data_IF_420861632391
#
_entry.id   IF_420861632391
#
_cell.length_a   1.000
_cell.length_b   1.000
_cell.length_c   1.000
_cell.angle_alpha   90.00
_cell.angle_beta   90.00
_cell.angle_gamma   90.00
#
_symmetry.space_group_name_H-M   'P 1'
#
loop_
_entity.id
_entity.type
_entity.pdbx_description
1 polymer ?
#
# COMPACT_ATOMS: atom_id res chain seq x y z
N UNK A 1 -24.98 3.32 -8.99
CA UNK A 1 -23.94 4.04 -9.39
C UNK A 1 -22.57 3.51 -8.15
N UNK A 2 -22.12 2.04 -9.02
CA UNK A 2 -21.08 1.46 -8.43
C UNK A 2 -19.63 1.46 -8.83
N UNK A 3 -19.13 2.75 -8.74
CA UNK A 3 -17.83 2.95 -9.00
C UNK A 3 -16.95 3.87 -8.01
N UNK A 4 -18.22 4.33 -6.85
CA UNK A 4 -17.33 4.94 -5.94
C UNK A 4 -16.66 3.78 -5.12
N UNK A 5 -15.59 2.77 -5.85
CA UNK A 5 -14.31 2.26 -4.54
C UNK A 5 -13.50 3.73 -4.66
N UNK A 6 -13.95 4.16 -3.86
CA UNK A 6 -13.56 5.48 -3.67
C UNK A 6 -11.91 5.60 -3.80
N UNK A 7 -11.68 6.77 -5.01
CA UNK A 7 -10.15 6.68 -5.05
C UNK A 7 -9.74 7.76 -3.82
N UNK A 8 -10.49 8.76 -3.40
CA UNK A 8 -10.19 9.27 -1.63
C UNK A 8 -9.81 8.07 -0.60
N UNK A 9 -10.56 6.85 -0.44
CA UNK A 9 -10.17 5.88 0.17
C UNK A 9 -8.91 5.30 -0.22
N UNK A 10 -8.67 4.99 -1.14
CA UNK A 10 -7.07 4.31 -1.59
C UNK A 10 -6.20 5.71 -0.71
N UNK A 11 -6.27 7.01 -1.69
CA UNK A 11 -5.55 8.16 -1.79
C UNK A 11 -5.02 8.07 0.02
N UNK A 12 -6.40 7.91 1.30
CA UNK A 12 -6.01 7.88 2.12
C UNK A 12 -5.16 6.56 3.26
N UNK A 13 -5.70 5.32 2.57
CA UNK A 13 -5.11 4.48 3.01
C UNK A 13 -3.55 4.48 2.44
N UNK A 14 -3.05 4.77 1.27
CA UNK A 14 -1.30 5.27 0.86
C UNK A 14 -0.81 5.83 1.95
N UNK A 15 -1.51 7.10 2.13
CA UNK A 15 -1.59 8.21 3.09
C UNK A 15 -0.76 7.39 4.85
N UNK A 16 -1.90 6.77 5.31
CA UNK A 16 -2.09 6.11 6.31
C UNK A 16 -0.69 5.02 6.66
N UNK A 17 -0.39 3.89 5.62
CA UNK A 17 0.53 3.11 5.16
C UNK A 17 2.02 3.59 5.25
N UNK A 18 2.65 4.88 4.14
CA UNK A 18 2.99 5.77 4.27
C UNK A 18 3.66 6.06 6.10
N UNK A 19 2.85 6.59 6.70
CA UNK A 19 3.04 7.39 8.23
C UNK A 19 3.42 5.64 8.91
N UNK A 20 2.81 4.88 8.72
CA UNK A 20 3.11 3.82 9.55
C UNK A 20 4.83 3.30 8.92
N UNK A 21 4.91 2.86 8.28
CA UNK A 21 5.95 2.64 7.25
C UNK A 21 7.10 3.31 7.70
N UNK A 22 6.95 4.75 8.10
CA UNK A 22 7.70 5.86 8.49
C UNK A 22 8.07 5.36 9.85
N UNK A 23 7.69 5.20 10.54
CA UNK A 23 7.65 4.41 12.29
C UNK A 23 7.76 2.69 12.11
N UNK A 24 8.22 2.05 11.34
CA UNK A 24 8.55 1.28 11.33
C UNK A 24 10.15 1.00 10.84
N UNK A 25 11.18 0.31 11.48
CA UNK A 25 12.40 -0.17 12.12
C UNK A 25 12.93 0.27 10.40
N UNK A 26 13.97 1.04 10.57
CA UNK A 26 14.97 1.03 9.12
C UNK A 26 16.06 -0.08 9.11
N UNK A 27 16.39 -0.33 8.35
CA UNK A 27 17.26 -1.47 7.96
C UNK A 27 16.87 -2.96 7.22
N UNK A 28 15.87 -2.90 6.52
CA UNK A 28 15.43 -4.06 6.02
C UNK A 28 14.73 -3.69 4.72
N UNK A 29 15.65 -4.53 3.96
CA UNK A 29 15.83 -4.38 2.67
C UNK A 29 14.42 -4.60 1.84
N UNK A 30 13.13 -5.30 2.16
CA UNK A 30 11.77 -5.50 2.04
C UNK A 30 11.10 -4.07 2.49
N UNK A 31 11.13 -3.72 3.60
CA UNK A 31 10.47 -2.48 3.99
C UNK A 31 10.89 -1.92 3.13
N UNK A 32 12.22 -1.04 2.98
CA UNK A 32 12.56 -0.23 1.98
C UNK A 32 12.32 -0.22 0.83
N UNK A 33 11.96 -1.57 -0.03
CA UNK A 33 11.41 -1.70 -1.19
C UNK A 33 9.54 -1.64 -1.08
N UNK A 34 9.01 -1.91 0.30
CA UNK A 34 7.53 -1.42 0.15
C UNK A 34 7.47 0.40 0.32
N UNK A 35 8.25 0.94 0.96
CA UNK A 35 8.40 2.35 1.19
C UNK A 35 8.70 2.95 -0.18
N UNK A 36 9.30 2.62 -1.43
CA UNK A 36 9.72 2.74 -2.27
C UNK A 36 8.26 2.73 -3.45
N UNK A 37 7.48 1.65 -2.99
CA UNK A 37 6.64 1.40 -4.02
C UNK A 37 5.16 2.10 -3.42
N UNK A 38 5.01 2.68 -2.11
CA UNK A 38 4.14 3.54 -1.73
C UNK A 38 4.71 4.69 -2.44
N UNK A 39 5.72 5.30 -2.18
CA UNK A 39 5.94 6.47 -2.68
C UNK A 39 5.20 6.86 -3.94
N UNK A 40 5.93 5.60 -4.91
CA UNK A 40 5.55 5.64 -6.37
C UNK A 40 4.28 5.92 -6.73
N UNK A 41 3.49 4.83 -6.15
CA UNK A 41 1.82 4.51 -5.25
C UNK A 41 0.80 6.04 -5.70
N UNK A 42 1.81 6.94 -4.45
CA UNK A 42 1.31 8.20 -4.10
C UNK A 42 1.12 8.96 -5.12
N UNK A 43 2.25 9.30 -5.67
CA UNK A 43 2.91 10.35 -6.84
C UNK A 43 1.52 9.53 -8.09
N UNK A 44 1.13 8.53 -8.26
CA UNK A 44 0.34 8.18 -9.35
C UNK A 44 -0.99 8.38 -8.90
N UNK A 45 -1.31 8.34 -7.54
CA UNK A 45 -2.82 8.89 -7.10
C UNK A 45 -3.07 10.35 -6.90
N UNK A 46 -1.43 11.32 -6.67
CA UNK A 46 -1.80 12.96 -7.32
C UNK A 46 -1.27 13.19 -8.80
N UNK A 47 -1.46 12.14 -9.86
CA UNK A 47 -1.70 12.91 -10.91
C UNK A 47 -2.86 13.78 -11.20
N UNK A 48 -2.63 14.69 -11.78
CA UNK A 48 -3.81 15.62 -12.70
C UNK A 48 -4.75 14.91 -13.33
N UNK A 49 -4.50 14.36 -13.96
CA UNK A 49 -5.47 13.18 -15.05
C UNK A 49 -5.81 12.18 -14.22
N UNK A 50 -6.15 11.75 -13.98
CA UNK A 50 -6.55 10.98 -13.03
C UNK A 50 -5.74 9.25 -12.76
N UNK A 51 -6.12 8.16 -12.38
CA UNK A 51 -5.78 7.45 -12.06
C UNK A 51 -5.48 6.27 -13.35
N UNK A 52 -4.01 6.58 -13.86
CA UNK A 52 -3.97 6.08 -15.36
C UNK A 52 -4.30 4.11 -14.88
N UNK A 53 -4.42 3.78 -16.11
CA UNK A 53 -4.06 1.78 -16.08
C UNK A 53 -3.02 1.03 -15.23
N UNK A 54 -1.74 2.06 -15.22
CA UNK A 54 -0.44 1.94 -14.08
C UNK A 54 -1.09 1.91 -12.56
N UNK A 55 -2.21 2.28 -12.36
CA UNK A 55 -2.70 2.20 -11.06
C UNK A 55 -2.65 0.51 -10.05
N UNK A 56 -3.80 0.28 -11.12
CA UNK A 56 -3.82 -1.29 -10.68
C UNK A 56 -2.49 -2.01 -10.79
N UNK A 57 -1.49 -1.62 -11.32
CA UNK A 57 -0.08 -1.82 -11.12
C UNK A 57 0.59 -1.86 -9.95
N UNK A 58 0.41 -1.06 -9.60
CA UNK A 58 1.31 -0.41 -8.18
C UNK A 58 0.54 -0.50 -7.07
N UNK A 59 -0.97 -0.33 -7.09
CA UNK A 59 -1.78 -1.84 -6.06
C UNK A 59 -1.47 -2.82 -6.10
N UNK A 60 -1.37 -3.74 -7.11
CA UNK A 60 -0.51 -4.94 -6.89
C UNK A 60 0.38 -5.52 -6.75
N UNK A 61 1.82 -4.54 -6.90
CA UNK A 61 3.04 -4.07 -6.50
C UNK A 61 3.38 -4.35 -5.24
N UNK A 62 2.24 -3.41 -4.04
CA UNK A 62 2.33 -2.47 -3.03
C UNK A 62 1.64 -4.54 -2.16
N UNK A 63 0.84 -4.67 -2.86
CA UNK A 63 0.17 -5.80 -1.76
C UNK A 63 0.79 -7.25 -2.01
N UNK A 64 1.78 -7.20 -3.14
CA UNK A 64 2.49 -8.47 -3.21
C UNK A 64 3.79 -8.42 -1.95
N UNK A 65 4.67 -6.86 -2.20
CA UNK A 65 5.87 -6.39 -1.03
C UNK A 65 5.43 -6.69 -0.10
N UNK A 66 4.07 -6.34 0.40
CA UNK A 66 3.21 -6.57 1.99
C UNK A 66 3.16 -7.79 2.62
N UNK A 67 2.31 -8.77 1.47
CA UNK A 67 2.47 -10.37 1.61
C UNK A 67 3.83 -10.79 1.55
N UNK A 68 5.18 -10.33 1.22
CA UNK A 68 6.42 -10.71 1.32
C UNK A 68 6.62 -10.25 3.11
N UNK A 69 7.18 -8.63 3.28
CA UNK A 69 7.33 -8.12 4.49
C UNK A 69 6.77 -9.52 5.45
N UNK A 70 5.01 -9.82 5.48
CA UNK A 70 4.44 -10.10 6.55
C UNK A 70 4.82 -12.05 6.44
N UNK A 71 5.28 -12.68 5.76
CA UNK A 71 6.08 -13.80 5.26
C UNK A 71 6.89 -14.08 5.85
N UNK A 72 7.83 -12.93 6.33
CA UNK A 72 9.14 -12.93 6.97
C UNK A 72 8.75 -12.82 8.07
N UNK A 73 9.94 -12.44 9.12
CA UNK A 73 9.88 -12.75 10.49
C UNK A 73 10.42 -10.62 10.60
N UNK A 74 10.09 -10.11 9.27
CA UNK A 74 10.54 -8.51 9.74
C UNK A 74 8.80 -8.00 9.44
N UNK A 75 8.19 -9.41 9.15
CA UNK A 75 6.67 -9.02 9.32
C UNK A 75 5.97 -8.49 11.00
N UNK A 76 6.70 -8.74 12.15
CA UNK A 76 6.56 -8.98 13.24
C UNK A 76 5.82 -6.94 13.69
N UNK A 77 6.83 -6.25 12.87
CA UNK A 77 6.46 -4.54 13.23
C UNK A 77 5.32 -4.29 12.45
N UNK A 78 4.86 -5.20 11.75
CA UNK A 78 3.21 -4.47 10.84
C UNK A 78 2.27 -6.08 11.19
N UNK A 79 2.44 -6.74 12.00
CA UNK A 79 1.68 -7.99 12.41
C UNK A 79 0.03 -7.50 12.60
N UNK A 80 0.31 -6.61 13.80
CA UNK A 80 -1.23 -6.10 14.53
C UNK A 80 -1.66 -4.74 13.97
N UNK A 81 -1.06 -4.38 12.20
CA UNK A 81 -1.48 -3.21 11.53
C UNK A 81 -2.72 -2.98 10.80
N UNK A 82 -3.96 -2.37 11.16
CA UNK A 82 -4.82 -2.62 10.53
C UNK A 82 -5.08 -2.94 8.82
N UNK A 83 -3.78 -1.75 8.41
CA UNK A 83 -3.96 -1.55 7.06
C UNK A 83 -3.79 -2.82 6.30
N UNK A 84 -3.33 -4.13 6.83
CA UNK A 84 -3.25 -5.62 5.77
C UNK A 84 -5.10 -6.00 5.16
N UNK A 85 -5.62 -6.24 6.34
CA UNK A 85 -7.40 -6.23 6.19
C UNK A 85 -8.13 -5.48 5.03
N UNK A 86 -7.36 -4.24 5.28
CA UNK A 86 -8.06 -2.80 4.57
C UNK A 86 -7.71 -3.08 2.83
N UNK A 87 -6.32 -3.29 2.84
CA UNK A 87 -5.47 -3.15 1.82
C UNK A 87 -6.35 -4.68 1.21
N UNK A 88 -6.01 -5.70 1.96
CA UNK A 88 -6.93 -7.24 1.15
C UNK A 88 -8.16 -6.86 0.42
N UNK A 89 -8.42 -6.26 1.14
CA UNK A 89 -10.16 -5.72 0.57
C UNK A 89 -9.94 -4.83 -0.31
N UNK A 90 -9.56 -4.03 -0.88
CA UNK A 90 -9.31 -2.70 -1.59
C UNK A 90 -8.53 -3.19 -2.75
N UNK A 91 -7.47 -3.90 -2.81
CA UNK A 91 -7.06 -4.49 -3.96
C UNK A 91 -7.58 -6.00 -4.31
N UNK A 92 -8.04 -6.48 -3.61
CA UNK A 92 -9.40 -7.18 -4.68
C UNK A 92 -9.91 -8.59 -4.02
N UNK A 93 -10.11 -8.47 -2.81
CA UNK A 93 -10.74 -9.68 -2.29
C UNK A 93 -12.05 -9.77 -1.21
N UNK A 94 -13.35 -9.16 -1.49
CA UNK A 94 -14.47 -9.75 -1.07
C UNK A 94 -15.36 -9.74 -2.60
#
# INVERSE_FOLDING_TARGET
MSSEFSFERITQLVIDLEQELLAAPHGSSKLDALREEIVVLKRTLEQPEGPSGELGDHLHGVRSRLSEVLANVEGEALKDTPYLVEFGRILGLV
#
